data_IF_542433580388
#
_entry.id   IF_542433580388
#
_cell.length_a   1.000
_cell.length_b   1.000
_cell.length_c   1.000
_cell.angle_alpha   90.00
_cell.angle_beta   90.00
_cell.angle_gamma   90.00
#
_symmetry.space_group_name_H-M   'P 1'
#
loop_
_entity.id
_entity.type
_entity.pdbx_description
1 polymer ?
#
# COMPACT_ATOMS: atom_id res chain seq x y z
N UNK A 1 -13.61 67.12 3.02
CA UNK A 1 -13.73 66.19 1.65
C UNK A 1 -12.13 65.21 2.29
N UNK A 2 -11.06 65.37 2.44
CA UNK A 2 -10.39 64.90 2.20
C UNK A 2 -10.40 63.40 3.09
N UNK A 3 -10.93 63.94 4.47
CA UNK A 3 -11.22 62.93 5.14
C UNK A 3 -12.43 61.71 5.07
N UNK A 4 -12.95 62.11 4.33
CA UNK A 4 -13.76 61.52 3.64
C UNK A 4 -13.60 60.58 2.39
N UNK A 5 -12.68 60.96 1.77
CA UNK A 5 -11.44 59.91 1.06
C UNK A 5 -10.84 59.07 1.56
N UNK A 6 -9.97 59.45 2.84
CA UNK A 6 -9.41 59.03 3.52
C UNK A 6 -9.42 57.86 4.17
N UNK A 7 -11.02 57.69 4.41
CA UNK A 7 -12.26 56.76 5.19
C UNK A 7 -12.46 55.84 4.32
N UNK A 8 -12.65 56.19 2.89
CA UNK A 8 -13.45 55.20 2.19
C UNK A 8 -12.03 54.59 1.67
N UNK A 9 -10.80 54.89 1.29
CA UNK A 9 -9.66 54.07 1.36
C UNK A 9 -9.34 53.48 2.17
N UNK A 10 -9.32 53.29 3.70
CA UNK A 10 -9.02 52.70 4.39
C UNK A 10 -9.89 51.56 4.68
N UNK A 11 -11.41 52.00 4.30
CA UNK A 11 -12.43 50.99 4.42
C UNK A 11 -12.16 49.95 2.76
N UNK A 12 -12.02 50.25 2.02
CA UNK A 12 -11.52 49.58 0.66
C UNK A 12 -10.01 48.58 1.18
N UNK A 13 -9.23 49.54 1.61
CA UNK A 13 -7.77 48.31 1.79
C UNK A 13 -8.24 47.15 2.98
N UNK A 14 -9.06 47.43 3.89
CA UNK A 14 -9.39 46.86 4.87
C UNK A 14 -9.97 45.73 4.57
N UNK A 15 -10.97 46.06 3.62
CA UNK A 15 -12.16 44.83 2.22
C UNK A 15 -10.84 44.03 1.30
N UNK A 16 -10.37 44.58 1.10
CA UNK A 16 -9.21 43.58 0.24
C UNK A 16 -8.51 42.65 1.58
N UNK A 17 -7.97 43.14 2.69
CA UNK A 17 -7.13 42.28 3.77
C UNK A 17 -8.00 41.34 3.74
N UNK A 18 -9.27 41.84 3.93
CA UNK A 18 -10.19 40.40 4.64
C UNK A 18 -10.80 39.18 3.56
N UNK A 19 -10.55 39.75 2.40
CA UNK A 19 -10.64 38.99 0.92
C UNK A 19 -9.66 38.37 1.25
N UNK A 20 -8.53 38.66 1.07
CA UNK A 20 -7.21 37.85 0.79
C UNK A 20 -6.63 37.16 2.13
N UNK A 21 -7.20 37.50 3.42
CA UNK A 21 -7.23 36.37 4.47
C UNK A 21 -8.38 34.99 4.34
N UNK A 22 -9.34 35.49 3.59
CA UNK A 22 -10.65 34.89 3.14
C UNK A 22 -10.09 33.86 2.42
N UNK A 23 -9.24 34.07 1.47
CA UNK A 23 -8.48 33.42 0.09
C UNK A 23 -7.04 32.70 0.48
N UNK A 24 -6.47 32.87 1.56
CA UNK A 24 -5.74 32.24 2.56
C UNK A 24 -6.26 30.82 3.49
N UNK A 25 -7.02 31.33 3.99
CA UNK A 25 -8.42 30.40 4.69
C UNK A 25 -8.34 29.09 3.81
N UNK A 26 -9.02 29.73 2.58
CA UNK A 26 -9.44 28.25 1.40
C UNK A 26 -7.99 28.01 1.39
N UNK A 27 -7.31 28.23 0.36
CA UNK A 27 -6.01 27.68 0.83
C UNK A 27 -5.72 26.92 1.53
N UNK A 28 -5.52 27.18 2.75
CA UNK A 28 -5.09 26.12 3.39
C UNK A 28 -5.62 24.79 3.85
N UNK A 29 -7.52 24.79 4.17
CA UNK A 29 -7.87 24.24 4.23
C UNK A 29 -8.01 22.75 2.95
N UNK A 30 -8.01 23.80 1.99
CA UNK A 30 -7.54 22.62 0.72
C UNK A 30 -6.51 21.76 0.69
N UNK A 31 -5.01 22.37 1.11
CA UNK A 31 -3.82 21.97 1.77
C UNK A 31 -3.99 20.80 2.24
N UNK A 32 -5.13 20.99 3.74
CA UNK A 32 -5.42 19.97 4.75
C UNK A 32 -5.78 18.73 4.18
N UNK A 33 -6.89 19.59 3.05
CA UNK A 33 -7.90 17.98 2.20
C UNK A 33 -6.66 17.43 1.59
N UNK A 34 -6.04 17.67 1.14
CA UNK A 34 -5.30 17.17 0.14
C UNK A 34 -4.33 15.64 0.98
N UNK A 35 -3.51 16.74 2.32
CA UNK A 35 -2.99 16.08 2.70
C UNK A 35 -3.53 14.65 3.46
N UNK A 36 -4.88 15.26 4.24
CA UNK A 36 -5.26 13.97 4.77
C UNK A 36 -5.62 12.92 3.19
N UNK A 37 -6.02 13.22 1.99
CA UNK A 37 -6.17 12.59 1.15
C UNK A 37 -4.82 11.59 0.69
N UNK A 38 -3.47 12.13 0.90
CA UNK A 38 -2.64 12.00 0.64
C UNK A 38 -2.00 10.81 1.80
N UNK A 39 -2.12 11.13 2.50
CA UNK A 39 -2.70 10.02 4.17
C UNK A 39 -2.83 8.70 4.15
N UNK A 40 -4.53 8.89 3.71
CA UNK A 40 -5.13 8.01 2.81
C UNK A 40 -4.64 6.81 1.78
N UNK A 41 -4.01 7.77 0.82
CA UNK A 41 -3.91 6.69 0.02
C UNK A 41 -2.31 5.86 0.76
N UNK A 42 -1.39 6.40 0.78
CA UNK A 42 -0.36 5.71 1.94
C UNK A 42 -0.56 4.67 2.36
N UNK A 43 -1.96 4.88 3.51
CA UNK A 43 -2.00 3.83 4.36
C UNK A 43 -2.84 3.00 3.23
N UNK A 44 -3.50 2.90 2.23
CA UNK A 44 -4.07 1.98 1.75
C UNK A 44 -2.75 1.52 1.05
N UNK A 45 -1.86 1.97 0.28
CA UNK A 45 -0.84 1.19 -0.37
C UNK A 45 -0.05 0.32 0.50
N UNK A 46 0.10 0.61 2.25
CA UNK A 46 0.68 0.25 2.72
C UNK A 46 -0.09 -1.41 3.41
N UNK A 47 -1.31 -1.58 3.17
CA UNK A 47 -2.32 -2.62 3.32
C UNK A 47 -2.41 -3.73 2.39
N UNK A 48 -2.20 -2.97 0.84
CA UNK A 48 -1.93 -3.44 0.21
C UNK A 48 -0.61 -4.48 -0.04
N UNK A 49 0.28 -3.49 0.27
CA UNK A 49 1.98 -4.34 0.40
C UNK A 49 1.96 -5.46 1.22
N UNK A 50 0.91 -5.13 2.68
CA UNK A 50 1.28 -5.95 3.81
C UNK A 50 0.46 -7.43 2.99
N UNK A 51 -0.52 -7.30 2.11
CA UNK A 51 -1.69 -8.07 1.69
C UNK A 51 -0.49 -9.09 1.10
N UNK A 52 0.15 -8.49 -0.24
CA UNK A 52 0.65 -9.04 -1.08
C UNK A 52 2.28 -9.65 -0.69
N UNK A 53 2.42 -9.28 0.65
CA UNK A 53 3.53 -10.11 1.69
C UNK A 53 2.96 -11.34 1.53
N UNK A 54 2.00 -11.11 2.73
CA UNK A 54 1.00 -12.28 3.08
C UNK A 54 0.73 -13.05 2.39
N UNK A 55 0.82 -12.91 1.03
CA UNK A 55 0.28 -14.15 -0.62
C UNK A 55 1.42 -14.50 -0.73
N UNK A 56 2.64 -13.84 -0.86
CA UNK A 56 3.97 -14.19 -1.11
C UNK A 56 4.41 -15.59 -0.11
N UNK A 57 4.21 -14.98 1.12
CA UNK A 57 4.88 -16.00 1.64
C UNK A 57 3.79 -17.25 1.60
N UNK A 58 2.56 -17.00 1.68
CA UNK A 58 1.88 -18.10 1.54
C UNK A 58 2.18 -19.19 0.35
N UNK A 59 2.14 -18.71 -0.90
CA UNK A 59 3.12 -18.91 -2.15
C UNK A 59 4.63 -19.61 -1.80
N UNK A 60 5.15 -18.88 -1.35
CA UNK A 60 6.67 -19.88 -0.72
C UNK A 60 6.05 -20.95 0.06
N UNK A 61 5.26 -21.22 0.96
CA UNK A 61 4.74 -22.38 1.96
C UNK A 61 4.51 -23.46 1.42
N UNK A 62 3.69 -22.84 0.15
CA UNK A 62 2.99 -23.80 -0.60
C UNK A 62 3.89 -24.52 -1.71
N UNK A 63 4.49 -24.13 -2.17
CA UNK A 63 6.06 -24.46 -2.79
C UNK A 63 7.08 -25.14 -2.21
N UNK A 64 6.75 -24.66 -0.89
CA UNK A 64 7.76 -26.08 0.01
C UNK A 64 7.26 -27.00 0.24
N UNK A 65 5.78 -26.75 0.24
CA UNK A 65 5.21 -28.51 0.44
C UNK A 65 5.05 -29.05 -0.46
N UNK A 66 4.92 -28.65 -1.85
CA UNK A 66 5.40 -29.34 -3.03
C UNK A 66 6.34 -30.20 -3.39
N UNK A 67 7.06 -29.00 -3.13
CA UNK A 67 8.31 -30.02 -3.42
C UNK A 67 8.65 -31.26 -2.18
N UNK A 68 8.20 -31.01 -0.85
CA UNK A 68 8.55 -32.02 0.35
C UNK A 68 7.64 -33.07 -0.12
N UNK A 69 6.67 -32.92 -1.18
CA UNK A 69 5.75 -34.14 -1.62
C UNK A 69 6.45 -34.76 -2.77
N UNK A 70 6.74 -33.69 -3.50
CA UNK A 70 7.78 -34.53 -4.56
C UNK A 70 9.02 -35.35 -4.59
N UNK A 71 9.76 -34.77 -3.41
CA UNK A 71 10.50 -35.96 -3.10
C UNK A 71 10.23 -36.93 -1.92
N UNK A 72 8.78 -36.63 -1.63
CA UNK A 72 8.53 -38.41 -0.39
C UNK A 72 7.76 -39.39 -1.89
N UNK A 73 7.20 -38.93 -3.15
CA UNK A 73 7.16 -39.72 -3.83
C UNK A 73 8.37 -40.27 -5.04
N UNK A 74 9.69 -39.34 -5.01
CA UNK A 74 10.49 -39.98 -5.84
C UNK A 74 11.26 -40.70 -4.05
N UNK A 75 11.02 -40.58 -3.48
CA UNK A 75 11.96 -41.41 -2.20
C UNK A 75 11.00 -43.13 -2.49
N UNK A 76 9.63 -43.14 -2.35
CA UNK A 76 8.72 -44.16 -2.60
C UNK A 76 9.06 -44.95 -3.97
N UNK A 77 9.37 -44.23 -5.04
CA UNK A 77 9.35 -45.02 -6.27
C UNK A 77 10.67 -45.14 -6.15
N UNK A 78 12.09 -44.84 -5.60
CA UNK A 78 12.72 -45.42 -5.74
C UNK A 78 12.92 -46.51 -4.72
N UNK A 79 12.97 -46.79 -3.93
CA UNK A 79 12.63 -47.91 -2.73
C UNK A 79 11.51 -48.98 -3.62
N UNK A 80 10.66 -48.56 -4.39
CA UNK A 80 9.88 -49.70 -4.82
C UNK A 80 10.59 -50.24 -6.20
N UNK A 81 11.85 -49.58 -6.94
CA UNK A 81 12.65 -49.83 -7.40
C UNK A 81 13.85 -50.57 -7.03
N UNK A 82 14.31 -50.37 -5.69
CA UNK A 82 15.13 -51.38 -4.80
C UNK A 82 14.29 -52.55 -4.59
N UNK A 83 13.05 -53.04 -4.45
CA UNK A 83 12.54 -53.91 -3.95
C UNK A 83 12.06 -55.10 -5.31
N UNK A 84 11.51 -54.39 -6.39
CA UNK A 84 11.51 -55.18 -7.56
C UNK A 84 12.78 -55.38 -8.16
N UNK A 85 14.20 -55.03 -7.67
CA UNK A 85 15.34 -55.40 -8.15
C UNK A 85 15.59 -56.56 -7.45
N UNK A 86 15.55 -56.38 -6.27
CA UNK A 86 15.66 -57.48 -5.06
C UNK A 86 14.91 -58.76 -5.68
N UNK A 87 13.56 -58.59 -5.99
CA UNK A 87 12.88 -59.52 -6.38
C UNK A 87 13.07 -60.43 -7.66
N UNK A 88 13.53 -59.30 -8.68
CA UNK A 88 14.08 -60.47 -10.07
C UNK A 88 16.08 -61.10 -9.23
N UNK A 89 16.38 -60.44 -8.59
CA UNK A 89 17.62 -61.36 -7.96
C UNK A 89 17.42 -62.62 -7.73
N UNK A 90 16.29 -62.71 -6.16
CA UNK A 90 15.81 -63.86 -5.67
C UNK A 90 15.43 -64.70 -6.88
N UNK A 91 14.70 -64.44 -7.85
CA UNK A 91 14.07 -65.38 -8.59
C UNK A 91 14.96 -66.26 -9.24
#
# INVERSE_FOLDING_TARGET
>A
KASETAAKNSQAAAAESESAAAGSATSAAGSATAAANSQKAAKTSETNAKSSQTAAKTSETNAKASETAAKSSQDAAAQSESAAASSASAA
#
